data_IF_217181550706
#
_entry.id   IF_217181550706
#
_cell.length_a   1.000
_cell.length_b   1.000
_cell.length_c   1.000
_cell.angle_alpha   90.00
_cell.angle_beta   90.00
_cell.angle_gamma   90.00
#
_symmetry.space_group_name_H-M   'P 1'
#
loop_
_entity.id
_entity.type
_entity.pdbx_description
1 polymer ?
#
# COMPACT_ATOMS: atom_id res chain seq x y z
N UNK A 1 -1.12 18.55 10.06
CA UNK A 1 -1.32 18.11 8.72
C UNK A 1 -1.38 18.79 7.45
N UNK A 2 -2.27 19.39 7.22
CA UNK A 2 -2.18 20.69 6.20
C UNK A 2 -1.40 21.45 5.52
N UNK A 3 -0.54 21.61 6.70
CA UNK A 3 0.75 22.51 6.43
C UNK A 3 1.80 22.38 5.68
N UNK A 4 1.77 20.49 5.95
CA UNK A 4 2.97 19.61 5.54
C UNK A 4 2.33 18.87 4.12
N UNK A 5 1.08 18.37 4.04
CA UNK A 5 0.46 18.24 2.71
C UNK A 5 0.75 19.17 1.77
N UNK A 6 0.72 20.87 2.46
CA UNK A 6 0.68 21.67 1.20
C UNK A 6 2.70 21.81 0.41
N UNK A 7 3.46 21.45 1.72
CA UNK A 7 5.06 21.38 1.85
C UNK A 7 5.77 20.04 0.69
N UNK A 8 4.69 18.81 0.96
CA UNK A 8 4.96 17.52 0.33
C UNK A 8 4.52 18.40 -1.70
N UNK A 9 3.31 18.89 -1.96
CA UNK A 9 2.73 19.34 -2.83
C UNK A 9 3.59 20.01 -3.58
N UNK A 10 4.44 20.90 -2.48
CA UNK A 10 5.53 21.99 -3.54
C UNK A 10 6.50 21.16 -3.80
N UNK A 11 7.09 19.90 -3.56
CA UNK A 11 8.15 18.96 -3.86
C UNK A 11 7.75 18.71 -4.88
N UNK A 12 6.71 17.92 -4.99
CA UNK A 12 6.10 17.37 -6.09
C UNK A 12 6.40 18.02 -7.12
N UNK A 13 6.37 19.47 -7.17
CA UNK A 13 5.74 20.32 -8.18
C UNK A 13 7.42 20.62 -8.75
N UNK A 14 8.01 21.00 -7.48
CA UNK A 14 9.86 21.08 -8.02
C UNK A 14 10.40 20.14 -8.45
N UNK A 15 9.85 18.97 -8.65
CA UNK A 15 11.13 17.72 -9.41
C UNK A 15 10.27 17.70 -10.47
N UNK A 16 11.43 17.10 -11.76
CA UNK A 16 10.53 16.61 -12.49
C UNK A 16 10.72 14.93 -12.97
N UNK A 17 11.66 14.32 -11.85
CA UNK A 17 11.67 13.08 -11.85
C UNK A 17 11.30 12.52 -10.45
N UNK A 18 10.10 11.92 -10.48
CA UNK A 18 9.51 11.24 -9.35
C UNK A 18 9.09 9.56 -9.38
N UNK A 19 10.14 9.20 -7.97
CA UNK A 19 10.15 7.62 -8.04
C UNK A 19 9.15 7.63 -6.88
N UNK A 20 8.89 6.61 -7.13
CA UNK A 20 7.59 6.29 -5.92
C UNK A 20 7.68 4.69 -5.21
N UNK A 21 8.12 4.34 -3.99
CA UNK A 21 8.40 3.43 -3.61
C UNK A 21 7.37 2.91 -2.80
N UNK A 22 7.15 1.73 -1.63
CA UNK A 22 6.50 0.74 -0.62
C UNK A 22 7.40 -0.44 -0.20
N UNK A 23 6.85 -1.02 1.10
CA UNK A 23 7.39 -2.14 1.60
C UNK A 23 7.80 -3.16 0.83
N UNK A 24 8.15 -4.32 0.68
CA UNK A 24 8.43 -5.51 0.46
C UNK A 24 7.33 -6.36 0.52
N UNK A 25 6.65 -7.47 -0.01
CA UNK A 25 5.89 -8.03 0.06
C UNK A 25 4.39 -6.79 0.26
N UNK A 26 3.75 -6.38 -0.93
CA UNK A 26 2.71 -5.16 -0.81
C UNK A 26 1.66 -5.55 -0.31
N UNK A 27 0.65 -4.98 0.28
CA UNK A 27 -0.22 -5.30 0.29
C UNK A 27 -1.63 -3.81 -0.54
N UNK A 28 -2.38 -3.89 -0.79
CA UNK A 28 -3.30 -3.18 -1.12
C UNK A 28 -3.15 -1.57 -1.00
N UNK A 29 -2.94 -1.45 0.41
CA UNK A 29 -2.70 -0.39 1.11
C UNK A 29 -0.96 0.49 0.39
N UNK A 30 -0.45 -0.55 0.92
CA UNK A 30 0.91 -0.01 0.17
C UNK A 30 1.08 0.21 -1.56
N UNK A 31 0.21 -0.72 -2.52
CA UNK A 31 -0.13 -0.87 -3.77
C UNK A 31 -1.13 0.44 -4.10
N UNK A 32 -2.52 0.47 -3.05
CA UNK A 32 -2.99 1.79 -3.50
C UNK A 32 -2.52 3.20 -3.76
N UNK A 33 -1.94 3.35 -2.43
CA UNK A 33 -1.17 4.32 -1.91
C UNK A 33 -0.21 4.86 -2.80
N UNK A 34 0.63 3.82 -3.47
CA UNK A 34 1.53 4.09 -4.65
C UNK A 34 0.99 4.22 -6.31
N UNK A 35 0.35 3.62 -6.57
CA UNK A 35 -1.20 3.89 -7.73
C UNK A 35 -1.48 5.15 -7.69
N UNK A 36 -2.68 5.56 -6.82
CA UNK A 36 -2.97 6.59 -6.73
C UNK A 36 -2.09 8.13 -6.68
N UNK A 37 -0.98 7.50 -5.91
CA UNK A 37 0.01 9.25 -6.20
C UNK A 37 0.61 9.12 -7.47
N UNK A 38 1.07 8.06 -7.78
CA UNK A 38 1.15 7.78 -9.08
C UNK A 38 0.28 8.66 -10.57
N UNK A 39 -0.42 7.86 -10.74
CA UNK A 39 -2.03 8.41 -11.50
C UNK A 39 -1.95 10.41 -11.00
N UNK A 40 -2.38 10.61 -10.05
CA UNK A 40 -2.31 11.84 -9.48
C UNK A 40 -0.98 12.95 -10.11
N UNK A 41 -0.01 12.57 -9.99
CA UNK A 41 1.05 13.35 -10.54
C UNK A 41 1.31 13.27 -12.28
N UNK A 42 0.70 12.05 -12.30
CA UNK A 42 0.85 11.81 -14.24
C UNK A 42 -0.34 12.81 -14.93
N UNK A 43 -1.72 12.59 -13.49
CA UNK A 43 -2.42 13.57 -14.70
C UNK A 43 -2.39 15.33 -13.90
N UNK A 44 -1.81 15.34 -13.54
CA UNK A 44 -1.47 17.22 -13.05
C UNK A 44 -0.44 17.56 -13.46
N UNK A 45 0.68 16.92 -13.90
CA UNK A 45 2.30 17.04 -14.27
C UNK A 45 2.52 16.24 -15.60
N UNK A 46 1.69 16.33 -16.45
CA UNK A 46 1.91 14.89 -17.62
C UNK A 46 3.25 15.08 -18.20
N UNK A 47 3.92 16.01 -18.30
CA UNK A 47 5.41 16.15 -18.45
C UNK A 47 6.29 15.51 -17.54
N UNK A 48 5.99 14.92 -16.07
CA UNK A 48 6.62 14.64 -15.12
C UNK A 48 6.65 12.98 -15.76
N UNK A 49 8.16 12.87 -15.42
CA UNK A 49 8.77 11.00 -15.28
C UNK A 49 7.77 10.67 -13.75
N UNK A 50 7.14 9.72 -13.97
CA UNK A 50 6.91 9.76 -12.11
C UNK A 50 6.68 7.47 -12.68
N UNK A 51 7.46 7.22 -11.32
CA UNK A 51 7.58 5.66 -11.56
C UNK A 51 6.79 5.28 -10.18
N UNK A 52 5.99 4.15 -10.51
CA UNK A 52 5.79 3.34 -9.00
C UNK A 52 6.76 1.78 -9.08
N UNK A 53 7.47 1.85 -8.10
CA UNK A 53 8.57 0.77 -8.46
C UNK A 53 8.34 -0.42 -7.12
N UNK A 54 9.45 -1.76 -7.56
CA UNK A 54 9.32 -2.47 -6.67
C UNK A 54 8.64 -3.79 -7.07
N UNK A 55 9.04 -5.04 -6.77
CA UNK A 55 8.53 -5.96 -6.80
C UNK A 55 6.80 -6.50 -7.00
N UNK A 56 6.39 -7.04 -8.60
CA UNK A 56 4.99 -7.24 -8.75
C UNK A 56 4.28 -8.16 -7.48
N UNK A 57 3.29 -7.73 -7.65
CA UNK A 57 2.51 -9.16 -6.53
C UNK A 57 1.37 -9.39 -7.49
N UNK A 58 1.25 -11.49 -7.44
CA UNK A 58 0.88 -11.82 -8.25
C UNK A 58 -0.72 -11.65 -7.89
N UNK A 59 -0.94 -11.80 -6.55
CA UNK A 59 -2.31 -11.43 -5.84
C UNK A 59 -3.05 -10.38 -6.36
N UNK A 60 -2.71 -9.41 -6.43
CA UNK A 60 -2.98 -7.86 -6.82
C UNK A 60 -2.88 -7.29 -8.07
N UNK A 61 -2.34 -8.29 -8.76
CA UNK A 61 -2.05 -7.36 -9.96
C UNK A 61 -3.06 -6.86 -10.70
N UNK A 62 -4.47 -6.97 -10.47
CA UNK A 62 -5.70 -6.14 -10.78
C UNK A 62 -5.82 -5.07 -10.39
N UNK A 63 -5.05 -4.41 -9.48
CA UNK A 63 -5.01 -3.26 -8.89
C UNK A 63 -3.92 -2.22 -9.88
N UNK A 64 -3.28 -2.52 -10.75
CA UNK A 64 -2.53 -2.13 -11.52
C UNK A 64 -0.83 -2.54 -12.31
N UNK A 65 -0.18 -2.58 -13.50
CA UNK A 65 1.25 -2.51 -12.94
C UNK A 65 1.83 -1.50 -12.77
N UNK A 66 3.70 -2.19 -12.07
CA UNK A 66 4.53 -1.66 -12.08
C UNK A 66 5.50 -0.88 -12.76
N UNK A 67 5.71 0.41 -12.80
CA UNK A 67 6.99 0.98 -13.77
C UNK A 67 8.19 0.62 -13.59
N UNK A 68 9.39 0.22 -14.62
CA UNK A 68 10.83 -0.22 -14.88
C UNK A 68 11.19 1.37 -14.71
N UNK A 69 12.26 1.33 -14.41
CA UNK A 69 13.17 2.62 -14.40
C UNK A 69 14.28 2.17 -15.67
N UNK A 70 14.28 2.52 -16.49
CA UNK A 70 15.07 1.87 -18.01
C UNK A 70 16.39 2.96 -17.70
N UNK A 71 16.37 4.03 -17.37
CA UNK A 71 17.36 5.52 -17.41
C UNK A 71 18.08 5.24 -16.52
N UNK A 72 19.19 5.72 -16.56
CA UNK A 72 20.53 6.36 -15.56
C UNK A 72 19.86 7.74 -15.16
N UNK A 73 19.61 7.87 -13.63
CA UNK A 73 19.56 8.95 -13.24
C UNK A 73 20.02 9.93 -12.80
N UNK A 74 20.53 11.16 -12.43
CA UNK A 74 21.30 11.98 -11.73
C UNK A 74 20.00 11.53 -9.98
N UNK A 75 20.31 10.85 -9.58
CA UNK A 75 19.70 10.58 -8.21
C UNK A 75 19.41 12.33 -7.42
N UNK A 76 20.20 12.88 -7.58
CA UNK A 76 20.11 14.30 -6.43
C UNK A 76 19.16 15.05 -7.61
N UNK A 77 18.43 14.62 -8.66
CA UNK A 77 17.59 15.57 -8.67
C UNK A 77 16.28 14.79 -9.17
N UNK A 78 15.98 13.73 -8.67
CA UNK A 78 15.15 12.61 -8.13
C UNK A 78 14.30 12.87 -6.97
N UNK A 79 13.29 13.06 -6.78
CA UNK A 79 12.36 12.80 -5.56
C UNK A 79 11.58 11.38 -5.62
N UNK A 80 12.33 10.49 -4.03
CA UNK A 80 11.98 9.46 -3.93
C UNK A 80 10.59 9.58 -2.52
N UNK A 81 9.57 9.52 -2.96
CA UNK A 81 8.60 9.29 -1.86
C UNK A 81 8.55 7.79 -1.61
N UNK A 82 8.38 7.41 -0.16
CA UNK A 82 8.03 5.76 0.25
C UNK A 82 7.10 6.17 1.07
N UNK A 83 6.10 5.23 1.01
CA UNK A 83 4.00 5.39 0.99
C UNK A 83 4.57 3.58 2.31
N UNK A 84 4.11 3.88 2.92
CA UNK A 84 3.57 2.64 3.72
C UNK A 84 4.73 1.50 4.02
N UNK A 85 6.03 2.62 4.59
CA UNK A 85 6.87 1.47 4.96
C UNK A 85 7.41 2.39 6.41
N UNK A 86 7.32 1.87 7.24
CA UNK A 86 8.17 1.98 8.70
C UNK A 86 9.46 1.93 9.12
N UNK A 87 10.00 0.94 8.22
CA UNK A 87 11.39 0.36 8.34
C UNK A 87 12.47 0.27 6.93
N UNK A 88 13.47 0.75 7.08
CA UNK A 88 14.19 1.40 5.60
C UNK A 88 14.93 -0.21 5.07
N UNK A 89 14.84 -1.48 5.98
CA UNK A 89 14.85 -2.68 5.20
C UNK A 89 13.87 -3.52 4.27
N UNK A 90 12.61 -2.67 4.87
CA UNK A 90 11.24 -3.06 3.73
C UNK A 90 10.91 -2.27 2.60
N UNK A 91 12.00 -1.24 2.28
CA UNK A 91 11.67 -0.44 1.24
C UNK A 91 11.90 -1.56 -0.06
N UNK A 92 10.98 -1.39 -0.86
CA UNK A 92 11.29 -2.36 -1.95
C UNK A 92 11.61 -1.81 -3.33
N UNK A 93 12.58 -2.54 -3.95
CA UNK A 93 13.14 -1.74 -5.28
C UNK A 93 14.13 -0.68 -5.36
N UNK A 94 14.58 0.02 -4.57
CA UNK A 94 15.68 0.68 -4.06
C UNK A 94 16.73 0.54 -3.44
N UNK A 95 17.40 1.68 -3.80
CA UNK A 95 18.47 1.71 -2.23
C UNK A 95 18.79 2.97 -2.05
N UNK A 96 18.04 3.05 -0.91
CA UNK A 96 18.08 4.47 0.14
C UNK A 96 19.20 5.41 -0.34
N UNK A 97 20.19 4.80 0.07
CA UNK A 97 21.21 5.77 -0.42
C UNK A 97 21.57 6.47 -1.80
N UNK A 98 20.93 6.17 -2.66
CA UNK A 98 21.51 6.62 -3.77
C UNK A 98 20.73 8.14 -3.64
N UNK A 99 19.45 8.31 -2.81
CA UNK A 99 18.34 9.30 -3.11
C UNK A 99 18.83 10.56 -1.88
N UNK A 100 18.70 11.56 -2.12
CA UNK A 100 18.92 12.76 -1.27
C UNK A 100 17.55 13.68 -0.85
N UNK A 101 16.39 12.97 -2.13
CA UNK A 101 15.32 13.93 -1.33
C UNK A 101 14.34 13.03 -1.16
N UNK A 102 14.08 12.53 -0.18
CA UNK A 102 12.91 11.86 0.50
C UNK A 102 12.01 12.24 0.98
N UNK A 103 10.78 12.12 1.10
CA UNK A 103 9.21 12.05 1.67
C UNK A 103 9.17 10.44 2.33
N UNK A 104 8.67 10.40 3.01
CA UNK A 104 8.02 9.55 3.70
C UNK A 104 6.55 9.93 4.02
N UNK A 105 5.25 8.94 3.86
CA UNK A 105 4.25 9.11 4.19
C UNK A 105 3.61 7.83 4.67
N UNK A 106 3.63 7.55 6.21
CA UNK A 106 3.32 6.28 6.74
C UNK A 106 1.66 6.03 7.77
N UNK A 107 1.34 4.88 7.82
CA UNK A 107 0.31 5.22 9.39
C UNK A 107 0.92 4.38 10.21
N UNK A 108 2.09 3.50 10.13
CA UNK A 108 2.74 2.45 11.35
C UNK A 108 3.40 3.34 12.10
N UNK A 109 3.63 2.87 13.41
CA UNK A 109 4.63 3.41 14.42
C UNK A 109 5.72 3.78 13.65
N UNK A 110 6.88 4.66 14.12
CA UNK A 110 8.20 4.84 13.60
C UNK A 110 9.03 4.05 13.46
N UNK A 111 9.54 3.26 12.82
CA UNK A 111 11.00 2.58 13.73
C UNK A 111 12.16 2.82 12.81
N UNK A 112 11.87 3.32 11.98
CA UNK A 112 13.50 4.74 11.34
C UNK A 112 12.99 5.86 10.88
N UNK A 113 13.99 6.58 10.95
CA UNK A 113 13.91 8.51 10.75
C UNK A 113 14.88 8.54 9.25
N UNK A 114 14.49 8.60 7.97
CA UNK A 114 15.21 8.57 7.20
C UNK A 114 14.98 9.11 5.83
N UNK A 115 14.10 9.78 6.03
CA UNK A 115 13.03 11.10 5.02
C UNK A 115 13.33 12.34 5.33
N UNK A 116 13.94 13.63 4.53
CA UNK A 116 13.99 14.89 4.64
C UNK A 116 12.53 15.63 5.08
N UNK A 117 11.54 14.42 4.42
CA UNK A 117 9.54 15.13 5.27
C UNK A 117 9.02 13.94 5.24
N UNK A 118 8.57 13.73 6.94
CA UNK A 118 7.96 12.38 7.05
C UNK A 118 6.29 12.88 7.30
N UNK A 119 5.73 12.40 6.76
CA UNK A 119 4.04 12.21 7.61
C UNK A 119 3.92 11.10 8.11
N UNK A 120 3.78 10.94 9.51
CA UNK A 120 3.38 9.64 10.05
C UNK A 120 2.46 10.43 11.41
N UNK A 121 1.20 9.57 10.78
CA UNK A 121 0.17 9.73 11.67
C UNK A 121 -0.94 7.85 11.70
N UNK A 122 -0.05 7.78 12.81
CA UNK A 122 -0.45 6.40 13.67
C UNK A 122 -2.17 5.99 14.14
N UNK A 123 -3.16 7.21 13.84
CA UNK A 123 -4.41 7.20 14.37
C UNK A 123 -4.94 7.09 12.82
N UNK A 124 -4.31 7.06 11.84
CA UNK A 124 -4.77 6.96 10.35
C UNK A 124 -5.33 5.66 10.44
N UNK A 125 -6.37 5.34 9.80
CA UNK A 125 -6.65 3.99 9.35
C UNK A 125 -5.84 3.21 8.32
N UNK A 126 -5.19 3.93 7.15
CA UNK A 126 -4.14 3.20 6.57
C UNK A 126 -3.00 4.53 5.52
N UNK A 127 -2.34 4.05 5.00
CA UNK A 127 -1.63 5.12 4.37
C UNK A 127 -2.51 5.55 3.09
N UNK A 128 -3.23 4.84 2.56
CA UNK A 128 -4.03 5.23 1.36
C UNK A 128 -5.11 6.55 2.16
N UNK A 129 -5.46 6.46 2.84
CA UNK A 129 -6.75 7.53 4.12
C UNK A 129 -5.67 8.58 4.00
N UNK A 130 -4.37 8.90 4.37
CA UNK A 130 -3.52 9.97 4.54
C UNK A 130 -3.08 10.34 3.09
N UNK A 131 -3.37 9.59 2.14
CA UNK A 131 -3.27 10.37 0.68
C UNK A 131 -4.26 10.81 -0.07
N UNK A 132 -5.95 10.18 0.96
CA UNK A 132 -6.81 10.72 0.41
C UNK A 132 -7.23 12.37 1.45
N UNK A 133 -6.22 12.35 2.54
CA UNK A 133 -6.36 14.14 3.09
C UNK A 133 -5.61 14.69 2.22
N UNK A 134 -4.44 14.25 1.47
CA UNK A 134 -3.74 15.31 0.89
C UNK A 134 -3.83 15.85 -0.29
N UNK A 135 -5.05 15.33 -1.17
CA UNK A 135 -5.49 15.39 -2.05
C UNK A 135 -6.86 16.45 -1.76
N UNK A 136 -7.40 16.12 -0.74
CA UNK A 136 -8.39 17.13 -0.02
C UNK A 136 -7.82 18.70 0.89
N UNK A 137 -6.53 18.19 1.07
CA UNK A 137 -5.87 19.52 1.62
C UNK A 137 -5.31 20.07 0.34
N UNK A 138 -4.88 19.74 -0.79
CA UNK A 138 -4.19 20.41 -1.81
C UNK A 138 -5.80 20.95 -2.80
N UNK A 139 -6.52 20.29 -2.61
CA UNK A 139 -7.94 20.55 -3.93
C UNK A 139 -7.55 20.21 -5.21
N UNK A 140 -7.29 19.27 -4.83
CA UNK A 140 -7.02 18.19 -6.28
C UNK A 140 -8.10 17.25 -6.67
N UNK A 141 -8.42 17.06 -8.10
CA UNK A 141 -9.58 16.22 -8.38
C UNK A 141 -9.27 14.77 -7.97
N UNK A 142 -10.27 13.84 -7.98
CA UNK A 142 -10.01 12.28 -7.53
C UNK A 142 -10.66 12.01 -9.21
N UNK A 143 -9.54 11.25 -9.86
CA UNK A 143 -10.65 10.11 -10.88
C UNK A 143 -10.61 9.02 -10.09
N UNK A 144 -11.75 8.08 -11.27
CA UNK A 144 -12.40 7.23 -10.74
C UNK A 144 -11.08 5.98 -10.36
N UNK A 145 -10.10 5.82 -11.05
CA UNK A 145 -9.06 5.20 -10.90
C UNK A 145 -7.84 5.37 -9.36
N UNK A 146 -7.82 6.84 -9.09
CA UNK A 146 -7.36 6.79 -7.90
C UNK A 146 -8.53 6.69 -6.87
N UNK A 147 -9.68 6.82 -7.00
CA UNK A 147 -10.43 6.47 -6.15
C UNK A 147 -10.85 4.79 -5.98
N UNK A 148 -10.53 4.25 -6.52
CA UNK A 148 -10.63 2.62 -6.53
C UNK A 148 -9.28 1.75 -5.91
N UNK A 149 -8.01 2.71 -6.27
CA UNK A 149 -7.27 2.35 -5.04
C UNK A 149 -7.35 2.77 -4.13
N UNK A 150 -7.39 3.99 -3.68
CA UNK A 150 -7.71 4.27 -2.52
C UNK A 150 -9.19 3.38 -1.47
N UNK A 151 -9.76 2.75 -1.89
CA UNK A 151 -11.01 2.20 -1.54
C UNK A 151 -10.35 1.02 -1.16
N UNK A 152 -9.29 0.65 -2.06
CA UNK A 152 -9.01 -0.94 -1.73
C UNK A 152 -7.81 -1.06 -0.23
N UNK A 153 -7.50 -0.17 -0.35
CA UNK A 153 -6.41 0.07 0.25
C UNK A 153 -7.14 0.19 1.61
N UNK A 154 -7.87 1.16 1.90
CA UNK A 154 -8.44 1.40 3.49
C UNK A 154 -9.49 0.31 3.69
N UNK A 155 -10.17 -0.20 2.26
CA UNK A 155 -11.31 -1.57 3.33
C UNK A 155 -9.97 -2.75 3.61
N UNK A 156 -9.15 -2.78 3.01
CA UNK A 156 -7.93 -4.30 3.34
C UNK A 156 -7.43 -3.56 4.48
N UNK A 157 -6.62 -2.58 4.83
CA UNK A 157 -5.96 -2.60 5.98
C UNK A 157 -6.60 -2.20 7.09
N UNK A 158 -8.27 -1.58 7.27
CA UNK A 158 -9.02 -2.00 8.24
C UNK A 158 -9.72 -2.84 8.05
N UNK A 159 -9.35 -3.91 7.65
CA UNK A 159 -10.13 -5.46 7.66
C UNK A 159 -11.67 -5.47 7.31
N UNK A 160 -11.92 -5.01 6.47
CA UNK A 160 -13.40 -4.47 6.34
C UNK A 160 -14.22 -3.34 6.93
N UNK A 161 -13.45 -2.69 7.87
CA UNK A 161 -14.30 -1.77 8.37
C UNK A 161 -14.28 -2.22 10.27
N UNK A 162 -13.62 -3.46 10.48
CA UNK A 162 -13.71 -4.32 11.61
C UNK A 162 -12.50 -3.65 12.69
N UNK A 163 -11.07 -3.24 11.97
CA UNK A 163 -10.17 -2.97 12.73
C UNK A 163 -10.31 -1.93 13.63
N UNK A 164 -10.01 -1.71 15.23
CA UNK A 164 -10.16 -0.43 16.32
C UNK A 164 -10.02 0.69 15.87
N UNK A 165 -8.48 1.33 14.85
CA UNK A 165 -8.19 2.12 14.51
C UNK A 165 -8.97 3.08 13.21
N UNK A 166 -10.38 1.92 12.83
CA UNK A 166 -11.40 2.43 12.15
C UNK A 166 -11.98 3.66 12.60
N UNK A 167 -11.97 4.98 12.05
CA UNK A 167 -12.31 6.10 12.65
C UNK A 167 -13.45 7.11 12.09
N UNK A 168 -14.47 7.37 12.80
CA UNK A 168 -15.40 8.22 11.94
C UNK A 168 -15.04 9.44 10.67
N UNK A 169 -13.69 9.83 10.97
CA UNK A 169 -12.91 10.42 9.58
C UNK A 169 -12.43 9.76 8.69
N UNK A 170 -12.27 8.22 8.68
CA UNK A 170 -12.16 7.39 7.68
C UNK A 170 -13.49 7.52 7.42
N UNK A 171 -14.59 7.05 7.39
CA UNK A 171 -16.09 7.30 6.94
C UNK A 171 -16.16 8.50 6.28
N UNK A 172 -15.64 10.01 6.77
CA UNK A 172 -16.31 10.88 5.96
C UNK A 172 -15.05 11.32 5.05
N UNK A 173 -13.85 10.81 4.98
CA UNK A 173 -13.52 10.76 3.93
C UNK A 173 -13.55 10.15 3.01
N UNK A 174 -14.09 8.55 2.86
CA UNK A 174 -15.06 7.75 1.96
C UNK A 174 -16.00 8.30 1.46
N UNK A 175 -16.68 8.65 2.53
CA UNK A 175 -18.06 9.37 1.55
C UNK A 175 -17.80 10.70 0.69
N UNK A 176 -17.02 11.62 0.95
CA UNK A 176 -16.28 12.71 0.39
C UNK A 176 -15.71 12.66 -0.83
N UNK A 177 -15.23 11.43 -0.85
CA UNK A 177 -14.77 10.66 -2.09
C UNK A 177 -15.59 10.33 -3.37
N UNK A 178 -16.71 9.22 -2.55
CA UNK A 178 -17.80 8.58 -3.35
C UNK A 178 -18.58 9.48 -3.63
N UNK A 179 -18.87 10.32 -3.32
CA UNK A 179 -19.58 11.98 -3.40
C UNK A 179 -19.13 12.25 -4.93
N UNK A 180 -17.82 12.16 -5.24
CA UNK A 180 -17.18 13.48 -5.79
C UNK A 180 -16.61 12.18 -7.31
N UNK A 181 -16.98 10.89 -7.24
CA UNK A 181 -16.38 9.96 -7.92
C UNK A 181 -17.35 9.12 -8.07
N UNK A 182 -18.19 8.41 -9.02
CA UNK A 182 -19.11 7.51 -9.30
C UNK A 182 -18.19 6.88 -9.71
N UNK A 183 -18.05 5.24 -8.50
CA UNK A 183 -17.45 4.26 -8.57
C UNK A 183 -18.03 3.09 -8.08
N UNK A 184 -18.11 1.93 -8.84
CA UNK A 184 -18.71 0.67 -8.47
C UNK A 184 -18.00 -0.14 -7.30
N UNK A 185 -18.32 0.65 -5.96
CA UNK A 185 -17.10 -0.15 -4.86
C UNK A 185 -17.37 -1.37 -4.81
N UNK A 186 -18.33 -1.79 -4.89
CA UNK A 186 -18.93 -3.35 -4.40
C UNK A 186 -18.43 -4.21 -5.43
N UNK A 187 -18.03 -4.15 -6.54
CA UNK A 187 -17.58 -4.70 -7.75
C UNK A 187 -16.04 -5.36 -7.16
N UNK A 188 -15.16 -4.22 -6.39
CA UNK A 188 -13.80 -3.93 -5.57
C UNK A 188 -13.77 -5.13 -4.95
N UNK A 189 -14.99 -5.75 -4.37
CA UNK A 189 -14.60 -6.72 -3.48
C UNK A 189 -14.28 -8.35 -3.90
N UNK A 190 -15.06 -8.56 -4.83
CA UNK A 190 -14.38 -9.83 -5.42
C UNK A 190 -12.99 -10.41 -5.79
N UNK A 191 -12.50 -8.82 -6.79
CA UNK A 191 -10.87 -9.28 -7.04
C UNK A 191 -9.73 -9.27 -5.85
N UNK A 192 -10.41 -8.32 -4.80
CA UNK A 192 -10.06 -8.13 -3.11
C UNK A 192 -9.46 -9.75 -2.68
N UNK A 193 -10.92 -10.32 -2.58
CA UNK A 193 -11.12 -11.53 -1.94
C UNK A 193 -10.91 -13.02 -2.45
N UNK A 194 -10.86 -13.12 -3.51
CA UNK A 194 -11.19 -14.43 -4.61
C UNK A 194 -9.74 -14.51 -4.36
N UNK A 195 -9.85 -15.99 -3.97
CA UNK A 195 -8.77 -17.08 -3.46
C UNK A 195 -8.79 -18.11 -4.45
N UNK A 196 -7.83 -18.55 -4.99
CA UNK A 196 -7.60 -19.91 -5.59
C UNK A 196 -7.88 -21.28 -4.22
N UNK A 197 -8.74 -22.13 -5.29
CA UNK A 197 -9.05 -23.25 -4.79
C UNK A 197 -7.77 -23.54 -3.89
N UNK A 198 -6.78 -23.89 -4.36
CA UNK A 198 -5.69 -24.27 -3.90
C UNK A 198 -5.41 -23.98 -2.58
N UNK A 199 -5.43 -22.03 -2.12
CA UNK A 199 -5.11 -21.41 -1.25
C UNK A 199 -6.34 -22.41 -0.09
N UNK A 200 -7.71 -22.23 -0.54
CA UNK A 200 -8.23 -22.38 0.44
C UNK A 200 -8.41 -24.27 1.17
N UNK A 201 -8.22 -24.56 0.14
CA UNK A 201 -7.50 -26.22 0.31
C UNK A 201 -6.51 -26.00 1.66
N UNK A 202 -5.27 -25.64 1.47
CA UNK A 202 -3.87 -25.38 2.15
C UNK A 202 -4.71 -24.67 3.25
N UNK A 203 -5.53 -23.60 3.42
CA UNK A 203 -6.13 -23.00 4.74
C UNK A 203 -6.64 -23.86 5.53
N UNK A 204 -8.00 -25.44 5.17
CA UNK A 204 -8.19 -26.03 5.32
C UNK A 204 -7.68 -27.36 6.08
N UNK A 205 -6.69 -27.37 5.43
CA UNK A 205 -5.46 -28.01 6.09
C UNK A 205 -4.78 -27.27 7.05
N UNK A 206 -4.80 -26.41 7.32
CA UNK A 206 -4.29 -25.60 8.47
C UNK A 206 -5.21 -25.68 9.99
N UNK A 207 -6.31 -25.61 9.68
CA UNK A 207 -7.61 -25.37 10.40
C UNK A 207 -7.72 -26.97 10.99
N UNK A 208 -7.27 -27.94 10.46
CA UNK A 208 -7.36 -29.52 10.79
C UNK A 208 -6.10 -30.00 11.06
N UNK A 209 -5.22 -29.07 11.16
CA UNK A 209 -3.49 -29.89 11.87
C UNK A 209 -2.80 -29.09 12.72
N UNK A 210 -3.90 -27.78 12.94
CA UNK A 210 -2.89 -26.78 13.68
C UNK A 210 -3.06 -27.15 15.37
N UNK A 211 -2.15 -27.06 16.11
CA UNK A 211 -2.46 -27.30 17.63
C UNK A 211 -2.57 -26.13 18.65
N UNK A 212 -3.27 -26.19 19.51
CA UNK A 212 -3.50 -24.89 19.84
C UNK A 212 -2.97 -25.39 21.72
N UNK A 213 -2.32 -24.46 22.28
CA UNK A 213 -1.71 -24.93 23.67
C UNK A 213 -2.42 -24.30 24.23
N UNK A 214 -2.39 -25.14 25.68
CA UNK A 214 -3.51 -24.32 27.03
C UNK A 214 -3.40 -23.34 27.30
N UNK A 215 -2.50 -22.48 26.64
CA UNK A 215 -2.09 -20.86 27.64
C UNK A 215 -2.72 -19.66 25.87
N UNK A 216 -3.49 -20.99 24.62
CA UNK A 216 -4.01 -20.30 23.59
C UNK A 216 -3.34 -20.10 22.62
N UNK A 217 -1.87 -20.34 22.49
CA UNK A 217 -1.35 -20.24 21.36
C UNK A 217 -1.26 -20.99 20.65
N UNK A 218 -2.14 -20.82 19.45
CA UNK A 218 -2.27 -21.69 18.25
C UNK A 218 -1.18 -21.77 17.12
N UNK A 219 -0.26 -23.37 16.75
CA UNK A 219 1.09 -23.21 16.13
C UNK A 219 0.68 -24.43 15.10
N UNK A 220 1.64 -24.85 13.75
CA UNK A 220 1.59 -25.59 12.80
C UNK A 220 3.11 -25.81 12.16
N UNK A 221 3.31 -27.01 12.39
CA UNK A 221 4.90 -27.14 11.61
C UNK A 221 4.18 -27.27 10.18
N UNK A 222 4.68 -26.29 8.89
CA UNK A 222 5.05 -26.30 7.53
C UNK A 222 6.03 -26.73 6.99
N UNK A 223 5.93 -27.59 6.59
CA UNK A 223 7.48 -28.36 5.43
C UNK A 223 7.23 -28.31 4.26
N UNK A 224 8.71 -28.09 3.53
CA UNK A 224 8.04 -27.81 1.96
C UNK A 224 7.58 -28.60 1.22
N UNK A 225 7.53 -30.17 1.60
CA UNK A 225 6.50 -30.93 0.79
C UNK A 225 5.26 -30.61 0.97
N UNK A 226 4.27 -30.27 2.29
CA UNK A 226 3.21 -29.88 2.18
C UNK A 226 2.88 -28.82 1.42
N UNK A 227 3.96 -27.61 1.17
CA UNK A 227 3.84 -26.49 0.66
C UNK A 227 3.49 -26.96 -0.68
N UNK A 228 4.69 -27.68 -1.79
CA UNK A 228 4.14 -28.35 -2.90
C UNK A 228 3.53 -29.05 -3.33
N UNK A 229 2.82 -29.71 -2.07
CA UNK A 229 1.55 -31.16 -2.44
C UNK A 229 0.28 -29.59 -2.92
N UNK A 230 -0.08 -28.78 -1.58
CA UNK A 230 -1.28 -27.81 -2.18
C UNK A 230 -0.84 -26.56 -3.16
N UNK A 231 0.34 -27.03 -3.76
CA UNK A 231 1.10 -25.86 -4.66
C UNK A 231 0.95 -24.20 -4.30
N UNK A 232 1.37 -24.12 -2.77
CA UNK A 232 1.76 -22.62 -2.26
C UNK A 232 2.98 -22.33 -1.81
N UNK A 233 3.38 -21.17 -2.19
CA UNK A 233 4.21 -20.70 -1.77
C UNK A 233 4.40 -19.96 -0.10
N UNK A 234 5.80 -20.11 0.24
CA UNK A 234 6.09 -19.73 1.84
C UNK A 234 5.22 -18.01 2.42
N UNK A 235 5.61 -17.64 1.54
CA UNK A 235 5.28 -15.87 1.38
C UNK A 235 3.29 -16.13 1.73
N UNK A 236 2.67 -17.03 0.43
CA UNK A 236 1.43 -17.09 0.87
C UNK A 236 0.82 -17.93 1.90
N UNK A 237 1.89 -18.66 2.19
CA UNK A 237 1.43 -19.51 3.42
C UNK A 237 1.04 -18.60 4.64
N UNK A 238 2.62 -17.74 4.90
CA UNK A 238 2.35 -16.99 5.97
C UNK A 238 1.55 -16.19 5.66
N UNK A 239 0.81 -15.28 4.37
CA UNK A 239 -0.44 -14.08 4.28
C UNK A 239 -1.77 -15.05 5.14
N UNK A 240 -1.63 -16.18 4.64
CA UNK A 240 -2.62 -16.98 5.28
C UNK A 240 -3.31 -17.31 6.91
N UNK A 241 -1.94 -17.89 6.86
CA UNK A 241 -1.91 -17.92 8.34
C UNK A 241 -2.26 -16.74 9.37
N UNK A 242 -1.71 -15.50 8.56
CA UNK A 242 -1.72 -14.31 9.44
C UNK A 242 -3.15 -13.67 9.05
N UNK A 243 -4.12 -14.26 8.34
CA UNK A 243 -5.61 -13.71 8.29
C UNK A 243 -6.25 -14.71 9.08
N UNK A 244 -5.53 -15.98 10.08
CA UNK A 244 -6.53 -16.88 10.90
C UNK A 244 -6.48 -15.95 12.16
#
# INVERSE_FOLDING_TARGET
MKKIYKRIYKQIKKYNIIVIARHIGADPDALGSQFCLRELIKNKFPKKQVYAIGNPSSKFKFMGDLDKIEENFDYDKVLLIVLDTPDIKRIDGIELNNYKNIIKIDHHPIVDDYANIEVIDENSSSTCQLILEFIFANKISISPEMAKNLYLGIVSDTGRFMHNYTSQKTFELINKMLKKTKIDFTSLYEPLYMRPLTEIRFQGYIYENMEVTDNGVAYINLTEDILKEYNVDSASAGNIISEL
#
